data_IF_763584930854
#
_entry.id   IF_763584930854
#
_cell.length_a   1.000
_cell.length_b   1.000
_cell.length_c   1.000
_cell.angle_alpha   90.00
_cell.angle_beta   90.00
_cell.angle_gamma   90.00
#
_symmetry.space_group_name_H-M   'P 1'
#
loop_
_entity.id
_entity.type
_entity.pdbx_description
1 polymer ?
#
# COMPACT_ATOMS: atom_id res chain seq x y z
N UNK A 1 8.25 -15.15 25.27
CA UNK A 1 8.59 -14.17 26.01
C UNK A 1 9.41 -13.15 25.17
N UNK A 2 9.12 -11.70 25.27
CA UNK A 2 9.78 -10.99 24.01
C UNK A 2 11.37 -9.78 25.40
N UNK A 3 11.85 -9.86 24.64
CA UNK A 3 13.06 -9.22 25.25
C UNK A 3 13.49 -7.54 24.42
N UNK A 4 13.58 -6.52 25.02
CA UNK A 4 14.12 -5.16 23.97
C UNK A 4 15.31 -4.90 24.89
N UNK A 5 17.01 -4.62 24.43
CA UNK A 5 18.06 -4.11 24.52
C UNK A 5 18.22 -3.07 23.59
N UNK A 6 18.16 -2.00 24.17
CA UNK A 6 18.68 -0.28 23.58
C UNK A 6 20.13 -0.50 23.96
N UNK A 7 20.66 0.56 22.94
CA UNK A 7 22.05 1.53 22.98
C UNK A 7 21.42 2.55 22.53
N UNK A 8 21.33 3.78 23.27
CA UNK A 8 21.57 4.94 23.13
C UNK A 8 22.99 5.66 23.45
N UNK A 9 23.55 4.94 23.36
CA UNK A 9 25.03 6.07 23.54
C UNK A 9 25.97 5.21 21.88
N UNK A 10 25.31 4.40 21.37
CA UNK A 10 26.29 4.19 20.18
C UNK A 10 26.53 5.22 19.47
N UNK A 11 25.85 6.31 19.28
CA UNK A 11 26.87 7.63 18.31
C UNK A 11 27.87 8.22 19.12
N UNK A 12 28.03 8.11 20.53
CA UNK A 12 29.03 8.61 21.28
C UNK A 12 30.46 8.03 21.41
N UNK A 13 29.81 6.60 21.13
CA UNK A 13 30.78 5.37 21.37
C UNK A 13 31.48 4.99 20.55
N UNK A 14 31.21 4.45 19.21
CA UNK A 14 31.43 4.15 17.69
C UNK A 14 31.10 4.83 16.47
N UNK A 15 30.11 5.60 16.99
CA UNK A 15 29.10 6.63 15.72
C UNK A 15 28.04 6.11 15.00
N UNK A 16 27.78 5.02 15.75
CA UNK A 16 26.96 4.36 14.98
C UNK A 16 25.57 4.81 15.61
N UNK A 17 24.20 4.76 14.50
CA UNK A 17 22.89 5.49 15.07
C UNK A 17 22.55 4.38 16.23
N UNK A 18 21.54 5.34 17.28
CA UNK A 18 20.92 4.74 18.31
C UNK A 18 19.99 3.53 17.69
N UNK A 19 20.31 2.32 18.58
CA UNK A 19 19.73 1.02 18.01
C UNK A 19 18.53 0.70 18.95
N UNK A 20 17.76 -0.55 18.87
CA UNK A 20 16.71 -1.01 19.35
C UNK A 20 16.87 -2.79 18.84
N UNK A 21 17.46 -3.78 19.56
CA UNK A 21 17.52 -5.14 19.56
C UNK A 21 16.21 -5.74 20.27
N UNK A 22 15.12 -6.62 19.29
CA UNK A 22 14.64 -7.20 19.77
C UNK A 22 14.66 -8.95 20.09
N UNK A 23 14.66 -9.43 20.94
CA UNK A 23 14.19 -11.01 20.61
C UNK A 23 12.95 -11.73 21.41
N UNK A 24 12.24 -12.27 20.29
CA UNK A 24 11.25 -13.17 20.63
C UNK A 24 11.32 -14.85 20.79
N UNK A 25 10.87 -15.04 21.67
CA UNK A 25 10.80 -16.91 21.26
C UNK A 25 9.89 -17.14 20.63
N UNK A 26 10.18 -17.65 19.97
CA UNK A 26 9.28 -18.86 18.61
C UNK A 26 8.01 -19.64 19.76
N UNK A 27 8.60 -20.18 20.60
CA UNK A 27 7.49 -21.24 21.63
C UNK A 27 6.80 -20.04 22.90
N UNK A 28 5.66 -20.05 23.23
CA UNK A 28 5.15 -19.99 23.80
C UNK A 28 5.19 -20.76 25.53
N UNK A 29 5.32 -20.24 26.40
CA UNK A 29 6.20 -21.29 27.17
C UNK A 29 5.13 -22.31 27.76
N UNK A 30 3.70 -22.17 27.34
CA UNK A 30 2.59 -22.87 28.33
C UNK A 30 2.23 -23.75 26.61
N UNK A 31 2.86 -24.04 25.75
CA UNK A 31 2.97 -24.40 24.74
C UNK A 31 3.08 -26.15 24.65
N UNK A 32 2.06 -27.02 24.49
CA UNK A 32 2.20 -28.63 24.42
C UNK A 32 3.61 -28.58 23.61
N UNK A 33 5.32 -29.42 23.35
CA UNK A 33 5.70 -29.56 22.70
C UNK A 33 6.10 -30.44 22.93
N UNK A 34 6.48 -31.22 21.32
CA UNK A 34 7.15 -32.18 20.70
C UNK A 34 8.32 -32.57 20.36
N UNK A 35 9.01 -31.29 20.22
CA UNK A 35 10.55 -30.63 20.07
C UNK A 35 11.43 -30.97 20.91
N UNK A 36 12.67 -31.40 19.60
CA UNK A 36 13.82 -31.00 21.24
C UNK A 36 14.23 -29.83 21.88
N UNK A 37 15.03 -30.23 22.84
CA UNK A 37 14.96 -28.95 24.23
C UNK A 37 15.91 -28.03 23.56
N UNK A 38 16.60 -28.06 22.60
CA UNK A 38 17.55 -26.63 22.00
C UNK A 38 16.33 -25.98 21.56
N UNK A 39 15.27 -26.40 20.71
CA UNK A 39 14.19 -25.64 19.91
C UNK A 39 13.15 -25.33 20.42
N UNK A 40 13.20 -25.38 22.01
CA UNK A 40 11.99 -25.07 23.03
C UNK A 40 12.66 -23.72 23.23
N UNK A 41 13.84 -23.09 23.31
CA UNK A 41 14.47 -21.49 23.39
C UNK A 41 15.02 -21.10 22.17
N UNK A 42 14.48 -21.33 20.91
CA UNK A 42 14.45 -20.73 20.10
C UNK A 42 13.63 -19.27 19.46
N UNK A 43 14.40 -18.71 19.12
CA UNK A 43 13.96 -17.06 19.27
C UNK A 43 14.32 -16.40 18.15
N UNK A 44 13.63 -15.58 17.50
CA UNK A 44 13.96 -14.61 16.58
C UNK A 44 14.03 -13.24 16.83
N UNK A 45 15.32 -12.65 16.08
CA UNK A 45 15.94 -11.79 16.62
C UNK A 45 15.62 -10.40 15.50
N UNK A 46 15.58 -9.19 15.89
CA UNK A 46 15.90 -8.31 15.25
C UNK A 46 16.89 -7.21 15.73
N UNK A 47 16.80 -5.96 14.77
CA UNK A 47 17.87 -5.04 15.02
C UNK A 47 16.88 -3.72 14.26
N UNK A 48 16.72 -2.42 14.79
CA UNK A 48 16.45 -1.35 14.23
C UNK A 48 17.55 -0.27 14.71
N UNK A 49 17.77 0.46 13.72
CA UNK A 49 18.13 1.53 13.56
C UNK A 49 18.07 3.00 13.55
N UNK A 50 18.17 4.30 14.31
CA UNK A 50 17.37 5.11 14.16
C UNK A 50 18.07 6.22 14.21
N UNK A 51 18.13 7.29 13.46
CA UNK A 51 19.40 8.93 13.08
C UNK A 51 18.81 9.56 14.34
N UNK A 52 19.69 10.79 14.38
CA UNK A 52 19.44 11.79 15.46
C UNK A 52 18.09 12.24 15.75
N UNK A 53 17.47 12.20 14.58
CA UNK A 53 16.14 12.86 14.65
C UNK A 53 15.14 11.65 14.94
N UNK A 54 15.14 10.48 15.07
CA UNK A 54 14.15 9.23 15.72
C UNK A 54 13.44 8.66 14.39
N UNK A 55 14.18 8.86 12.87
CA UNK A 55 13.74 8.13 11.78
C UNK A 55 14.37 7.13 11.71
N UNK A 56 14.19 5.95 11.41
CA UNK A 56 14.34 4.72 11.17
C UNK A 56 15.47 4.39 9.66
N UNK A 57 16.53 4.35 10.23
CA UNK A 57 17.24 4.44 9.06
C UNK A 57 17.87 3.01 8.07
N UNK A 58 17.73 1.54 9.42
CA UNK A 58 17.62 0.74 8.73
C UNK A 58 16.97 -0.56 9.84
N UNK A 59 16.99 -1.06 9.67
CA UNK A 59 16.10 -3.04 10.11
C UNK A 59 16.19 -4.15 9.48
N UNK A 60 17.07 -4.93 10.90
CA UNK A 60 17.39 -6.00 10.36
C UNK A 60 17.25 -6.91 10.89
N UNK A 61 16.33 -7.94 10.09
CA UNK A 61 15.51 -9.05 10.87
C UNK A 61 16.06 -10.33 10.90
N UNK A 62 15.92 -11.52 11.20
CA UNK A 62 17.04 -12.70 11.16
C UNK A 62 16.04 -13.30 10.36
N UNK A 63 16.63 -13.59 9.00
CA UNK A 63 16.38 -14.80 8.24
C UNK A 63 16.89 -16.38 8.41
N UNK A 64 16.49 -17.35 7.46
CA UNK A 64 16.78 -18.39 7.30
C UNK A 64 18.24 -19.10 7.46
N UNK A 65 18.96 -19.52 7.29
CA UNK A 65 20.32 -20.46 7.55
C UNK A 65 20.63 -20.32 6.14
N UNK A 66 19.84 -20.89 5.19
CA UNK A 66 19.80 -21.01 3.65
C UNK A 66 19.69 -19.86 2.69
N UNK A 67 20.23 -19.49 2.11
CA UNK A 67 19.74 -18.38 1.20
C UNK A 67 20.38 -18.66 -0.68
N UNK A 68 18.58 -19.22 -0.79
CA UNK A 68 18.90 -19.38 -2.47
C UNK A 68 19.19 -18.47 -3.59
N UNK A 69 20.22 -19.03 -4.68
CA UNK A 69 20.21 -18.43 -5.60
C UNK A 69 21.32 -16.93 -5.44
N UNK A 70 21.18 -15.58 -5.68
CA UNK A 70 21.64 -14.69 -5.29
C UNK A 70 21.91 -14.33 -3.67
N UNK A 71 23.10 -14.18 -3.44
CA UNK A 71 23.08 -14.13 -1.99
C UNK A 71 23.25 -12.54 -1.23
N UNK A 72 22.80 -11.54 -1.83
CA UNK A 72 22.14 -10.64 -1.60
C UNK A 72 20.80 -10.15 -1.65
N UNK A 73 20.11 -10.49 -3.02
CA UNK A 73 18.83 -10.17 -3.05
C UNK A 73 17.84 -11.73 -3.40
N UNK A 74 18.49 -12.84 -3.03
CA UNK A 74 17.60 -14.65 -2.95
C UNK A 74 17.71 -14.14 -4.93
N UNK A 75 17.71 -15.38 -5.22
CA UNK A 75 16.49 -15.54 -6.59
C UNK A 75 16.52 -17.26 -6.76
N UNK A 76 15.32 -17.54 -7.17
CA UNK A 76 15.10 -18.91 -7.14
C UNK A 76 15.44 -19.86 -8.34
N UNK A 77 16.92 -19.58 -9.20
CA UNK A 77 17.46 -19.78 -10.17
C UNK A 77 17.04 -19.38 -11.59
N UNK A 78 15.30 -18.94 -11.48
CA UNK A 78 14.76 -18.72 -12.43
C UNK A 78 15.32 -17.28 -14.04
N UNK A 79 15.63 -17.33 -14.99
CA UNK A 79 16.14 -16.55 -15.87
C UNK A 79 15.47 -15.52 -16.00
N UNK A 80 15.91 -14.47 -15.94
CA UNK A 80 15.61 -12.98 -16.60
C UNK A 80 14.77 -13.35 -17.85
N UNK A 81 14.85 -14.47 -18.70
CA UNK A 81 14.22 -14.25 -19.65
C UNK A 81 13.47 -15.54 -19.96
N UNK A 82 12.31 -15.72 -20.44
CA UNK A 82 10.62 -16.57 -19.82
C UNK A 82 11.42 -17.84 -20.84
N UNK A 83 11.78 -17.20 -22.09
CA UNK A 83 12.03 -18.86 -23.34
C UNK A 83 13.53 -19.22 -22.82
N UNK A 84 13.93 -18.94 -21.64
CA UNK A 84 15.65 -19.90 -21.08
C UNK A 84 15.24 -20.85 -20.34
N UNK A 85 15.43 -21.90 -20.21
CA UNK A 85 15.53 -23.34 -19.46
C UNK A 85 15.72 -22.80 -17.81
N UNK A 86 14.61 -23.14 -17.40
CA UNK A 86 14.53 -22.91 -15.68
C UNK A 86 16.08 -24.04 -15.64
N UNK A 87 16.60 -23.00 -14.35
CA UNK A 87 17.74 -23.85 -13.86
C UNK A 87 17.31 -24.63 -12.54
N UNK A 88 18.46 -25.03 -11.82
CA UNK A 88 17.49 -25.40 -9.94
C UNK A 88 18.16 -24.21 -9.49
N UNK A 89 17.25 -24.81 -8.53
CA UNK A 89 17.77 -23.55 -7.48
C UNK A 89 18.29 -24.28 -6.54
N UNK A 90 19.70 -23.46 -6.48
CA UNK A 90 20.79 -23.31 -5.54
C UNK A 90 20.61 -22.63 -4.00
N UNK A 91 20.73 -23.61 -3.29
CA UNK A 91 21.20 -23.32 -1.90
C UNK A 91 22.23 -23.05 -0.93
N UNK A 92 22.62 -22.39 -0.45
CA UNK A 92 23.75 -21.69 0.23
C UNK A 92 23.73 -22.05 1.85
N UNK A 93 24.01 -22.52 2.21
CA UNK A 93 24.01 -23.04 3.57
C UNK A 93 24.53 -22.06 4.23
N UNK A 94 24.52 -21.25 5.74
CA UNK A 94 25.35 -20.56 6.56
C UNK A 94 26.36 -21.42 7.28
N UNK A 95 27.73 -21.00 7.03
CA UNK A 95 28.11 -21.77 8.31
C UNK A 95 28.30 -21.94 9.33
N UNK A 96 28.22 -23.20 10.56
CA UNK A 96 28.45 -23.36 11.65
C UNK A 96 29.26 -22.02 12.20
N UNK A 97 28.75 -21.37 13.18
CA UNK A 97 29.42 -20.33 13.78
C UNK A 97 29.43 -18.98 13.69
N UNK A 98 29.06 -18.79 11.94
CA UNK A 98 29.06 -17.68 11.28
C UNK A 98 27.89 -16.64 11.56
N UNK A 99 28.07 -15.48 11.54
CA UNK A 99 26.77 -14.35 12.21
C UNK A 99 25.65 -15.17 11.78
N UNK A 100 24.33 -14.84 11.96
CA UNK A 100 23.48 -15.31 11.86
C UNK A 100 23.24 -14.14 10.34
N UNK A 101 22.17 -14.76 9.31
CA UNK A 101 21.70 -14.16 8.00
C UNK A 101 20.53 -13.93 8.48
N UNK A 102 20.36 -12.28 7.62
CA UNK A 102 19.38 -11.44 8.23
C UNK A 102 19.09 -10.60 7.11
N UNK A 103 18.07 -10.11 6.83
CA UNK A 103 17.15 -9.58 6.08
C UNK A 103 17.44 -7.75 6.07
N UNK A 104 17.95 -7.10 5.90
CA UNK A 104 18.29 -5.73 5.97
C UNK A 104 16.81 -4.92 5.12
N UNK A 105 16.48 -4.38 5.88
CA UNK A 105 15.20 -3.88 4.95
C UNK A 105 15.00 -2.05 5.84
N UNK A 106 14.18 -1.57 4.76
CA UNK A 106 14.06 -0.08 5.19
C UNK A 106 15.43 1.08 5.19
N UNK A 107 16.31 0.11 4.97
CA UNK A 107 17.39 0.99 4.37
C UNK A 107 17.09 2.32 3.94
N UNK A 108 17.48 3.37 4.64
CA UNK A 108 16.81 5.04 3.80
C UNK A 108 18.05 5.90 3.95
N UNK A 109 18.45 6.68 2.81
CA UNK A 109 19.19 7.77 2.81
C UNK A 109 18.50 9.27 3.10
N UNK A 110 18.56 10.22 3.98
CA UNK A 110 17.81 11.36 4.12
C UNK A 110 19.04 12.55 4.11
N UNK A 111 18.64 13.44 2.98
CA UNK A 111 19.18 14.56 3.56
C UNK A 111 18.88 15.55 4.77
N UNK A 112 19.59 16.55 4.84
CA UNK A 112 19.38 16.94 6.04
C UNK A 112 18.26 18.02 6.11
N UNK A 113 17.56 18.15 5.28
CA UNK A 113 15.97 18.11 5.15
C UNK A 113 14.49 17.31 5.57
N UNK A 114 14.93 16.36 5.57
CA UNK A 114 14.11 15.31 6.44
C UNK A 114 13.67 14.64 4.63
N UNK A 115 14.36 14.52 3.90
CA UNK A 115 13.91 13.90 2.72
C UNK A 115 14.33 12.64 2.29
N UNK A 116 13.72 11.27 1.75
CA UNK A 116 14.65 10.76 1.60
C UNK A 116 15.06 10.69 0.47
N UNK A 117 16.34 10.53 0.11
CA UNK A 117 17.34 10.45 -1.27
C UNK A 117 17.68 9.47 -1.33
N UNK A 118 18.19 8.23 -0.59
CA UNK A 118 17.89 6.85 -0.96
C UNK A 118 16.91 6.35 -0.98
N UNK A 119 16.42 4.99 -1.15
CA UNK A 119 15.63 4.12 -0.49
C UNK A 119 16.41 2.89 -1.63
N UNK A 120 17.31 1.78 -0.19
CA UNK A 120 17.29 0.52 -0.75
C UNK A 120 16.04 -0.82 -0.54
N UNK A 121 16.22 -1.46 -2.41
CA UNK A 121 15.51 -2.54 -1.75
C UNK A 121 15.83 -3.39 -0.63
N UNK A 122 15.05 -4.27 -0.04
CA UNK A 122 15.58 -5.32 1.05
C UNK A 122 16.49 -6.72 0.43
N UNK A 123 17.67 -6.65 1.13
CA UNK A 123 18.93 -7.75 0.69
C UNK A 123 18.95 -8.59 1.85
N UNK A 124 19.78 -9.54 1.97
CA UNK A 124 20.48 -10.16 2.77
C UNK A 124 21.95 -9.41 2.76
N UNK A 125 21.90 -9.83 4.42
CA UNK A 125 23.25 -9.94 4.51
C UNK A 125 23.79 -10.03 5.99
N UNK A 126 24.79 -10.43 7.08
CA UNK A 126 25.17 -10.97 7.96
C UNK A 126 25.06 -10.41 9.40
N UNK A 127 25.05 -10.91 10.44
CA UNK A 127 24.30 -10.16 12.03
C UNK A 127 23.89 -8.97 11.96
N UNK A 128 23.67 -8.59 13.19
CA UNK A 128 22.87 -7.32 13.57
C UNK A 128 22.89 -6.16 13.53
N UNK A 129 24.87 -6.18 13.28
CA UNK A 129 24.92 -4.88 13.30
C UNK A 129 25.05 -3.41 12.28
N UNK A 130 24.72 -2.54 12.53
CA UNK A 130 24.27 -1.43 11.43
C UNK A 130 25.69 -1.57 9.98
N UNK A 131 24.91 -1.59 9.03
CA UNK A 131 25.76 -1.21 7.98
C UNK A 131 25.82 -0.03 7.38
N UNK A 132 27.01 0.60 7.06
CA UNK A 132 27.55 1.73 7.10
C UNK A 132 26.90 2.09 5.97
N UNK A 133 26.41 3.47 5.90
CA UNK A 133 25.74 4.20 4.69
C UNK A 133 26.66 4.38 3.49
N UNK A 134 28.22 4.09 3.95
CA UNK A 134 29.39 4.05 2.74
C UNK A 134 29.20 3.30 1.90
N UNK A 135 29.23 2.04 2.10
CA UNK A 135 29.18 1.14 1.20
C UNK A 135 28.40 -0.28 1.18
N UNK A 136 26.77 -0.24 0.93
CA UNK A 136 25.84 -1.16 1.60
C UNK A 136 25.88 -1.80 0.01
N UNK A 137 25.99 -3.64 0.06
CA UNK A 137 25.60 -4.34 -1.05
C UNK A 137 24.20 -4.43 -2.00
N UNK A 138 23.07 -3.54 -1.12
CA UNK A 138 22.07 -3.40 -1.84
C UNK A 138 22.22 -2.22 -2.80
N UNK A 139 21.08 -2.53 -3.41
CA UNK A 139 20.78 -2.08 -5.00
C UNK A 139 19.36 -0.50 -4.32
N UNK A 140 19.51 0.68 -4.57
CA UNK A 140 18.34 1.37 -3.97
C UNK A 140 18.34 2.62 -5.24
N UNK A 141 16.95 2.72 -5.06
CA UNK A 141 16.15 3.84 -6.08
C UNK A 141 16.72 4.96 -5.43
N UNK A 142 17.18 6.26 -6.25
CA UNK A 142 17.70 7.25 -5.82
C UNK A 142 16.16 8.44 -6.24
N UNK A 143 15.45 9.62 -5.05
CA UNK A 143 14.97 10.15 -5.34
C UNK A 143 15.53 11.71 -4.98
N UNK A 144 14.93 12.59 -5.82
CA UNK A 144 15.56 14.03 -6.13
C UNK A 144 13.99 14.84 -5.81
N UNK A 145 14.81 16.04 -5.00
CA UNK A 145 13.33 16.79 -4.95
C UNK A 145 13.83 18.22 -5.23
N UNK A 146 12.88 19.62 -5.72
CA UNK A 146 12.67 20.50 -5.42
C UNK A 146 13.23 21.83 -4.78
N UNK A 147 13.54 22.41 -5.06
CA UNK A 147 13.25 23.50 -3.60
C UNK A 147 12.76 23.75 -2.30
N UNK A 148 11.10 23.15 -2.93
CA UNK A 148 10.00 23.17 -2.57
C UNK A 148 9.55 21.88 -1.47
N UNK A 149 10.67 20.98 -1.98
CA UNK A 149 10.98 19.76 -1.06
C UNK A 149 9.42 18.57 -2.18
N UNK A 150 9.47 19.20 -3.44
CA UNK A 150 8.87 17.97 -4.20
C UNK A 150 9.29 16.91 -4.58
N UNK A 151 9.06 15.90 -5.38
CA UNK A 151 9.98 15.01 -5.54
C UNK A 151 9.67 15.04 -7.22
N UNK A 152 10.66 15.30 -8.28
CA UNK A 152 10.85 15.10 -9.32
C UNK A 152 11.38 14.55 -9.71
N UNK A 153 12.45 13.65 -9.44
CA UNK A 153 13.37 12.43 -10.57
C UNK A 153 13.22 11.27 -9.44
N UNK A 154 12.76 10.29 -9.96
CA UNK A 154 13.60 9.06 -8.83
C UNK A 154 14.23 8.15 -10.08
N UNK A 155 15.47 7.50 -9.92
CA UNK A 155 16.11 7.00 -11.01
C UNK A 155 16.02 5.63 -10.35
N UNK A 156 15.68 4.43 -11.17
CA UNK A 156 15.76 3.04 -10.39
C UNK A 156 17.70 2.67 -10.55
N UNK A 157 17.73 1.52 -10.00
CA UNK A 157 18.91 0.36 -10.31
C UNK A 157 19.48 0.65 -11.25
N UNK A 158 18.18 0.11 -11.99
CA UNK A 158 18.83 -0.11 -13.89
C UNK A 158 18.92 0.98 -14.88
N UNK A 159 19.11 2.29 -14.31
CA UNK A 159 19.32 3.66 -14.57
C UNK A 159 18.00 4.47 -15.30
N UNK A 160 17.36 3.76 -15.00
CA UNK A 160 15.56 4.32 -15.50
C UNK A 160 15.24 5.45 -15.04
N UNK A 161 14.20 6.21 -15.60
CA UNK A 161 13.66 7.37 -14.57
C UNK A 161 12.69 7.66 -14.54
N UNK A 162 11.80 8.08 -13.58
CA UNK A 162 10.75 8.68 -13.94
C UNK A 162 10.70 9.79 -13.51
N UNK A 163 10.19 11.26 -13.48
CA UNK A 163 9.85 11.76 -13.88
C UNK A 163 9.09 12.59 -13.31
N UNK A 164 8.33 13.82 -12.22
CA UNK A 164 7.20 14.72 -12.01
C UNK A 164 7.66 16.17 -12.74
N UNK A 165 6.76 16.56 -13.56
CA UNK A 165 7.04 18.01 -14.25
C UNK A 165 5.70 18.84 -13.72
N UNK A 166 6.25 19.57 -13.15
CA UNK A 166 5.16 20.93 -12.22
C UNK A 166 5.04 21.93 -13.18
N UNK A 167 4.04 21.81 -14.26
CA UNK A 167 4.36 22.42 -15.65
C UNK A 167 3.52 22.29 -16.89
N UNK A 168 3.75 22.59 -18.22
CA UNK A 168 3.46 21.95 -19.26
C UNK A 168 4.30 22.03 -19.89
N UNK A 169 5.18 20.55 -20.35
CA UNK A 169 5.76 20.39 -21.42
C UNK A 169 5.92 21.36 -22.75
N UNK A 170 6.76 21.89 -23.08
CA UNK A 170 6.69 22.43 -24.66
C UNK A 170 6.49 21.41 -25.66
N UNK A 171 7.05 20.13 -25.26
CA UNK A 171 6.18 18.88 -25.83
C UNK A 171 6.47 17.77 -25.52
N UNK A 172 5.50 16.60 -25.74
CA UNK A 172 5.47 15.52 -24.97
C UNK A 172 7.25 14.71 -24.38
N UNK A 173 7.88 14.78 -25.80
CA UNK A 173 9.12 14.17 -25.83
C UNK A 173 10.30 15.38 -25.10
N UNK A 174 10.15 16.45 -24.80
CA UNK A 174 11.40 17.32 -24.16
C UNK A 174 10.51 17.92 -22.68
N UNK A 175 10.35 16.73 -22.04
CA UNK A 175 9.54 17.00 -20.15
C UNK A 175 10.93 18.12 -19.95
N UNK A 176 11.87 18.05 -19.95
CA UNK A 176 12.65 19.22 -19.18
C UNK A 176 12.89 20.54 -19.99
N UNK A 177 12.25 21.12 -20.85
CA UNK A 177 11.70 22.23 -21.49
C UNK A 177 9.91 22.41 -21.31
N UNK A 178 10.03 22.72 -20.25
CA UNK A 178 8.58 23.18 -19.41
C UNK A 178 8.18 24.61 -19.22
N UNK A 179 6.71 25.49 -19.26
CA UNK A 179 6.36 26.39 -18.59
C UNK A 179 5.73 25.91 -17.41
N UNK A 180 6.84 26.45 -16.46
CA UNK A 180 5.95 26.00 -14.73
C UNK A 180 4.94 27.08 -14.69
N UNK A 181 4.10 26.09 -13.73
CA UNK A 181 2.46 26.29 -13.78
C UNK A 181 1.98 25.28 -12.35
N UNK A 182 1.36 25.96 -11.46
CA UNK A 182 0.82 25.09 -10.37
C UNK A 182 -0.37 24.66 -10.30
N UNK A 183 -0.97 24.59 -11.90
CA UNK A 183 -2.47 24.43 -12.55
C UNK A 183 -2.38 22.79 -13.17
N UNK A 184 -1.35 22.81 -13.93
CA UNK A 184 -1.18 21.14 -14.36
C UNK A 184 0.47 20.62 -14.05
N UNK A 185 0.29 19.46 -14.16
CA UNK A 185 1.57 17.99 -14.17
C UNK A 185 1.07 17.38 -14.68
N UNK A 186 2.53 16.85 -14.93
CA UNK A 186 2.70 15.34 -15.89
C UNK A 186 3.28 14.70 -15.31
N UNK A 187 3.80 13.04 -15.04
CA UNK A 187 4.05 12.41 -14.33
C UNK A 187 4.32 11.14 -15.99
N UNK A 188 5.83 11.53 -15.94
CA UNK A 188 6.58 10.41 -16.79
C UNK A 188 6.73 8.79 -16.34
N UNK A 189 6.15 7.44 -16.68
CA UNK A 189 7.04 6.35 -16.22
C UNK A 189 8.41 6.28 -16.74
N UNK A 190 9.18 5.37 -16.55
CA UNK A 190 10.60 4.68 -17.07
C UNK A 190 10.40 4.23 -19.00
N UNK A 191 8.42 3.61 -18.89
CA UNK A 191 8.58 3.57 -20.38
C UNK A 191 8.43 4.49 -21.26
N UNK A 192 8.07 5.67 -20.86
CA UNK A 192 7.48 6.94 -21.41
C UNK A 192 8.92 7.53 -21.86
N UNK A 193 10.23 7.52 -20.60
CA UNK A 193 10.97 7.92 -21.09
C UNK A 193 12.52 6.55 -22.02
N UNK A 194 11.88 5.66 -22.00
CA UNK A 194 12.56 4.66 -22.22
C UNK A 194 13.94 4.84 -23.72
N UNK A 195 13.13 6.08 -24.66
CA UNK A 195 14.13 6.29 -25.44
C UNK A 195 14.72 6.93 -24.92
N UNK A 196 15.02 7.80 -24.02
CA UNK A 196 16.32 8.51 -23.52
C UNK A 196 16.93 7.70 -22.33
N UNK A 197 16.67 7.21 -21.31
CA UNK A 197 17.15 6.53 -20.59
C UNK A 197 17.30 5.09 -20.38
N UNK A 198 16.29 3.89 -21.26
CA UNK A 198 16.79 3.12 -21.33
C UNK A 198 16.18 2.33 -22.81
N UNK A 199 17.14 3.00 -24.00
CA UNK A 199 16.68 2.43 -24.98
C UNK A 199 17.04 0.93 -25.08
N UNK A 200 15.79 0.57 -26.06
CA UNK A 200 15.48 -0.58 -26.07
C UNK A 200 14.94 -1.99 -25.35
N UNK A 201 15.03 -1.47 -24.60
CA UNK A 201 13.78 -2.37 -23.11
C UNK A 201 12.39 -2.19 -23.32
N UNK A 202 11.85 -1.25 -23.78
CA UNK A 202 10.52 -1.29 -24.42
C UNK A 202 10.32 -0.93 -25.97
N UNK A 203 8.88 -1.14 -26.03
CA UNK A 203 8.37 -0.82 -27.13
C UNK A 203 8.77 0.49 -27.82
N UNK A 204 8.51 1.09 -28.54
CA UNK A 204 8.55 2.20 -28.99
C UNK A 204 7.17 2.72 -28.90
N UNK A 205 6.09 2.13 -29.19
CA UNK A 205 4.77 2.66 -28.79
C UNK A 205 4.53 2.97 -27.25
N UNK A 206 5.77 2.61 -26.77
CA UNK A 206 5.40 3.01 -25.27
C UNK A 206 5.93 4.46 -24.50
N UNK A 207 6.86 5.02 -25.64
CA UNK A 207 7.88 6.18 -25.51
C UNK A 207 6.51 7.46 -25.58
N UNK A 208 6.94 8.28 -24.67
CA UNK A 208 6.00 9.68 -24.83
C UNK A 208 4.40 9.81 -24.67
N UNK A 209 4.36 8.49 -23.45
CA UNK A 209 2.90 8.52 -23.39
C UNK A 209 2.66 8.56 -21.88
N UNK A 210 2.92 10.02 -20.82
CA UNK A 210 2.72 10.61 -19.69
C UNK A 210 1.20 10.44 -19.61
N UNK A 211 1.20 10.41 -18.38
CA UNK A 211 -0.17 10.94 -17.28
C UNK A 211 0.29 12.35 -16.75
N UNK A 212 -1.16 13.28 -17.74
CA UNK A 212 -1.00 14.76 -16.94
C UNK A 212 -2.63 14.88 -16.34
N UNK A 213 -1.81 15.88 -14.95
CA UNK A 213 -3.19 16.12 -14.22
C UNK A 213 -3.67 17.48 -14.27
N UNK A 214 -4.78 18.38 -14.23
CA UNK A 214 -5.41 19.43 -14.00
C UNK A 214 -5.98 20.22 -12.83
N UNK A 215 -5.45 20.80 -12.34
CA UNK A 215 -5.49 21.04 -11.01
C UNK A 215 -6.78 22.50 -10.66
N UNK A 216 -7.38 22.31 -9.72
CA UNK A 216 -8.51 23.79 -9.78
C UNK A 216 -7.69 24.80 -7.82
N UNK A 217 -8.12 25.89 -8.11
CA UNK A 217 -7.34 26.67 -6.78
C UNK A 217 -7.45 26.15 -5.42
N UNK A 218 -8.47 25.00 -5.33
CA UNK A 218 -8.23 24.12 -3.92
C UNK A 218 -7.25 23.35 -4.14
N UNK A 219 -6.60 23.10 -4.94
CA UNK A 219 -5.69 21.61 -4.78
C UNK A 219 -6.62 20.51 -5.36
N UNK A 220 -7.84 20.66 -5.65
CA UNK A 220 -8.25 19.05 -6.32
C UNK A 220 -7.82 19.07 -7.68
N UNK A 221 -7.93 18.06 -8.50
CA UNK A 221 -7.58 17.40 -10.03
C UNK A 221 -9.05 17.54 -10.35
N UNK A 222 -9.37 18.23 -10.93
CA UNK A 222 -10.28 18.27 -11.90
C UNK A 222 -10.21 17.57 -13.28
N UNK A 223 -8.94 17.23 -13.82
CA UNK A 223 -8.82 16.77 -15.11
C UNK A 223 -7.53 16.06 -14.63
N UNK A 224 -7.73 14.60 -15.36
CA UNK A 224 -6.87 13.73 -15.89
C UNK A 224 -6.70 13.41 -17.54
N UNK A 225 -5.28 13.59 -17.93
CA UNK A 225 -5.49 12.76 -19.24
C UNK A 225 -4.35 12.16 -19.45
N UNK A 226 -4.85 10.75 -20.08
CA UNK A 226 -3.66 9.87 -20.69
C UNK A 226 -3.60 9.97 -21.87
N UNK A 227 -2.14 10.60 -21.78
CA UNK A 227 -1.89 10.65 -23.48
C UNK A 227 -1.08 9.17 -23.96
N UNK A 228 -1.75 8.61 -25.29
CA UNK A 228 -1.78 7.29 -25.68
C UNK A 228 -0.39 7.63 -26.93
N UNK A 229 0.08 6.82 -27.10
CA UNK A 229 1.24 6.42 -28.26
C UNK A 229 0.61 6.18 -29.52
N UNK A 230 0.36 6.43 -30.65
CA UNK A 230 0.64 6.68 -31.69
C UNK A 230 0.81 5.24 -32.49
N UNK A 231 -0.21 4.50 -32.34
CA UNK A 231 0.24 2.73 -33.20
C UNK A 231 -0.22 2.75 -34.19
N UNK A 232 -1.10 3.98 -35.40
CA UNK A 232 -0.71 3.41 -36.73
C UNK A 232 -0.79 4.79 -37.74
N UNK A 233 0.22 4.69 -38.57
CA UNK A 233 0.75 5.58 -39.32
C UNK A 233 0.14 6.57 -40.32
N UNK A 234 -1.02 7.14 -39.85
CA UNK A 234 -1.50 7.59 -40.57
C UNK A 234 -2.60 9.07 -39.90
N UNK A 235 -2.31 8.99 -38.71
CA UNK A 235 -2.38 10.73 -38.11
C UNK A 235 -1.41 11.07 -37.23
N UNK A 236 -1.24 12.15 -37.36
CA UNK A 236 -0.09 13.01 -36.37
C UNK A 236 -0.85 13.49 -34.98
N UNK A 237 -2.19 13.22 -34.57
CA UNK A 237 -2.70 13.92 -33.23
C UNK A 237 -2.28 12.17 -32.03
N UNK A 238 -2.27 12.70 -31.19
CA UNK A 238 -2.13 11.50 -30.01
C UNK A 238 -3.85 11.49 -29.94
N UNK A 239 -4.13 10.21 -29.42
CA UNK A 239 -5.36 10.28 -28.41
C UNK A 239 -5.32 10.55 -27.18
N UNK A 240 -5.83 11.43 -26.84
CA UNK A 240 -6.43 11.60 -25.33
C UNK A 240 -7.54 11.06 -25.03
N UNK A 241 -6.80 10.52 -23.62
CA UNK A 241 -8.48 9.87 -22.86
C UNK A 241 -8.50 10.34 -21.70
N UNK A 242 -9.38 11.48 -21.93
CA UNK A 242 -9.49 12.57 -21.07
C UNK A 242 -10.53 12.15 -19.69
N UNK A 243 -10.53 11.95 -18.57
CA UNK A 243 -11.52 12.23 -17.36
C UNK A 243 -11.77 13.19 -17.04
N UNK A 244 -13.20 14.27 -16.76
CA UNK A 244 -13.19 15.16 -15.55
C UNK A 244 -13.95 14.75 -14.59
N UNK A 245 -13.43 15.93 -13.51
CA UNK A 245 -14.08 15.85 -12.13
C UNK A 245 -14.73 17.06 -11.75
N UNK A 246 -15.93 17.04 -11.49
CA UNK A 246 -16.53 18.06 -10.82
C UNK A 246 -16.51 18.25 -9.15
N UNK A 247 -16.25 19.06 -8.22
CA UNK A 247 -16.00 18.96 -7.10
C UNK A 247 -16.71 20.42 -6.51
N UNK A 248 -17.11 19.86 -5.19
CA UNK A 248 -17.94 20.93 -4.66
C UNK A 248 -16.46 21.88 -3.66
N UNK A 249 -17.26 23.23 -3.06
CA UNK A 249 -16.64 23.95 -2.43
C UNK A 249 -15.96 23.32 -1.02
N UNK A 250 -16.31 21.98 -0.80
CA UNK A 250 -15.52 21.68 0.04
C UNK A 250 -14.83 20.17 -0.12
N UNK A 251 -14.58 20.53 -1.31
CA UNK A 251 -13.52 19.39 -2.15
C UNK A 251 -13.84 18.10 -2.17
N UNK A 252 -15.24 17.52 -1.99
CA UNK A 252 -15.92 16.33 -2.18
C UNK A 252 -16.71 15.88 -3.88
N UNK A 253 -16.05 14.97 -4.23
CA UNK A 253 -16.61 14.82 -5.57
C UNK A 253 -17.75 14.49 -5.83
N UNK A 254 -18.19 15.65 -6.85
CA UNK A 254 -19.92 15.65 -7.00
C UNK A 254 -19.95 14.72 -8.46
N UNK A 255 -19.36 14.57 -9.33
CA UNK A 255 -19.54 14.28 -10.65
C UNK A 255 -17.81 14.07 -11.05
N UNK A 256 -18.20 12.41 -11.76
CA UNK A 256 -17.30 12.21 -12.53
C UNK A 256 -17.53 12.03 -13.53
N UNK A 257 -16.88 12.16 -14.99
CA UNK A 257 -17.32 12.13 -16.23
C UNK A 257 -16.27 11.77 -17.26
N UNK A 258 -16.68 11.05 -18.08
CA UNK A 258 -15.59 9.44 -19.05
C UNK A 258 -15.25 10.38 -20.18
N UNK A 259 -14.48 9.81 -21.00
CA UNK A 259 -13.89 10.66 -22.56
C UNK A 259 -15.12 11.04 -23.01
N UNK A 260 -15.97 10.09 -23.20
CA UNK A 260 -17.44 10.63 -24.10
C UNK A 260 -18.23 11.55 -23.54
N UNK A 261 -18.01 12.28 -22.27
CA UNK A 261 -19.27 13.25 -21.60
C UNK A 261 -19.74 12.93 -21.00
N UNK A 262 -20.38 11.80 -20.72
CA UNK A 262 -20.74 10.95 -20.07
C UNK A 262 -20.74 10.98 -18.36
N UNK A 263 -21.82 11.43 -18.16
CA UNK A 263 -21.43 11.52 -16.25
C UNK A 263 -21.61 10.40 -15.89
N UNK A 264 -20.18 9.78 -15.38
CA UNK A 264 -20.24 8.28 -14.89
C UNK A 264 -20.64 7.89 -13.52
N UNK A 265 -20.86 8.92 -12.45
CA UNK A 265 -21.34 8.99 -11.32
C UNK A 265 -21.67 10.02 -10.74
N UNK A 266 -22.64 10.57 -10.23
CA UNK A 266 -22.99 11.69 -9.41
C UNK A 266 -23.54 11.55 -7.70
N UNK A 267 -22.51 11.84 -7.16
CA UNK A 267 -22.84 12.03 -6.00
C UNK A 267 -23.40 13.17 -5.20
N UNK A 268 -24.06 13.13 -4.03
CA UNK A 268 -24.51 14.10 -3.19
C UNK A 268 -24.02 14.07 -1.34
N UNK A 269 -23.56 14.75 -0.67
CA UNK A 269 -23.02 14.49 0.44
C UNK A 269 -24.12 15.56 1.82
N UNK A 270 -23.69 14.60 2.68
CA UNK A 270 -24.11 15.79 3.65
C UNK A 270 -23.72 16.64 4.20
N UNK A 271 -24.06 17.53 5.12
CA UNK A 271 -22.94 18.92 4.99
C UNK A 271 -22.17 18.51 6.43
N UNK A 272 -22.03 17.29 6.82
CA UNK A 272 -21.04 16.83 7.41
C UNK A 272 -20.25 15.80 6.86
N UNK A 273 -20.11 15.66 5.07
CA UNK A 273 -19.21 14.97 4.30
C UNK A 273 -19.88 13.79 4.07
N UNK A 274 -20.71 13.34 4.28
CA UNK A 274 -20.95 11.76 4.24
C UNK A 274 -21.77 11.28 3.29
N UNK A 275 -21.39 10.80 2.35
CA UNK A 275 -21.77 10.51 0.71
C UNK A 275 -23.28 10.13 0.86
N UNK A 276 -24.48 10.60 0.61
CA UNK A 276 -26.02 10.11 0.86
C UNK A 276 -26.31 9.36 -0.07
N UNK A 277 -26.27 9.83 -1.20
CA UNK A 277 -26.54 9.50 -2.78
C UNK A 277 -25.35 9.39 -3.84
N UNK A 278 -25.47 8.10 -4.18
CA UNK A 278 -24.98 8.28 -5.38
C UNK A 278 -25.81 7.49 -6.58
N UNK A 279 -25.68 7.90 -7.89
CA UNK A 279 -26.15 7.98 -9.18
C UNK A 279 -25.00 7.40 -10.05
N UNK A 280 -24.91 6.10 -10.49
CA UNK A 280 -24.11 5.19 -11.26
C UNK A 280 -24.18 5.02 -13.00
N UNK A 281 -23.68 5.31 -13.60
CA UNK A 281 -24.81 4.58 -15.03
C UNK A 281 -24.77 3.33 -15.15
N UNK A 282 -23.42 2.26 -14.72
CA UNK A 282 -24.08 0.80 -14.88
C UNK A 282 -24.53 0.55 -13.33
N UNK A 283 -24.56 0.96 -12.13
CA UNK A 283 -25.11 0.49 -11.02
C UNK A 283 -26.54 1.37 -10.87
N UNK A 284 -26.62 2.40 -11.20
CA UNK A 284 -28.42 3.23 -11.01
C UNK A 284 -27.71 3.81 -9.74
N UNK A 285 -28.97 3.95 -9.03
CA UNK A 285 -29.02 4.92 -8.05
C UNK A 285 -28.90 3.66 -6.75
N UNK A 286 -28.03 4.40 -5.64
CA UNK A 286 -27.90 3.65 -4.47
C UNK A 286 -27.61 4.78 -3.20
N UNK A 287 -28.38 5.26 -2.53
CA UNK A 287 -28.91 5.43 -1.32
C UNK A 287 -28.26 4.97 0.47
N UNK A 288 -27.65 6.10 0.79
CA UNK A 288 -26.53 5.94 2.20
C UNK A 288 -27.81 6.58 3.56
N UNK A 289 -28.56 6.19 4.30
CA UNK A 289 -28.41 7.22 5.38
C UNK A 289 -27.78 6.59 6.80
N UNK A 290 -26.84 7.79 7.54
CA UNK A 290 -26.77 7.39 8.33
C UNK A 290 -26.96 7.74 9.99
N UNK A 291 -26.56 7.15 10.82
CA UNK A 291 -26.53 7.82 12.19
C UNK A 291 -26.24 8.71 12.50
N UNK A 292 -25.84 9.52 13.61
CA UNK A 292 -25.02 10.31 14.12
C UNK A 292 -23.58 10.26 14.43
N UNK A 293 -23.55 8.62 14.49
CA UNK A 293 -22.13 8.32 14.80
C UNK A 293 -21.88 7.68 13.46
N UNK A 294 -22.53 8.32 12.16
CA UNK A 294 -21.64 7.64 11.06
C UNK A 294 -22.14 6.18 10.98
N UNK A 295 -22.57 5.24 11.50
CA UNK A 295 -23.28 3.77 11.64
C UNK A 295 -24.68 4.41 10.19
N UNK A 296 -24.32 3.05 9.34
CA UNK A 296 -25.17 3.20 8.05
C UNK A 296 -26.45 2.23 8.71
N UNK A 297 -27.60 2.95 8.51
CA UNK A 297 -28.89 2.47 9.44
C UNK A 297 -30.23 2.36 8.46
N UNK A 298 -29.99 2.66 6.72
CA UNK A 298 -30.32 2.28 5.80
C UNK A 298 -29.92 2.64 4.68
N UNK A 299 -30.06 1.48 3.41
CA UNK A 299 -29.25 1.36 2.41
C UNK A 299 -30.59 0.97 1.58
N UNK A 300 -30.39 1.81 0.43
CA UNK A 300 -31.16 1.23 -0.96
C UNK A 300 -30.53 1.52 -2.29
N UNK A 301 -30.87 0.65 -2.80
CA UNK A 301 -30.26 0.03 -4.46
C UNK A 301 -31.19 0.97 -5.50
N UNK A 302 -30.99 0.30 -6.41
CA UNK A 302 -31.39 0.69 -7.73
C UNK A 302 -33.01 0.06 -8.18
N UNK A 303 -32.39 -1.49 -7.45
CA UNK A 303 -33.83 -2.92 -8.08
C UNK A 303 -34.51 -2.37 -6.91
N UNK A 304 -34.42 -1.75 -5.85
CA UNK A 304 -35.59 -1.57 -4.87
C UNK A 304 -35.20 -2.56 -3.39
N UNK A 305 -33.73 -3.03 -3.48
CA UNK A 305 -32.93 -3.47 -2.26
C UNK A 305 -32.84 -2.69 -1.19
N UNK A 306 -33.34 -3.18 -0.38
CA UNK A 306 -33.27 -2.06 1.18
C UNK A 306 -32.54 -3.08 1.93
N UNK A 307 -31.86 -2.12 2.77
CA UNK A 307 -30.78 -2.86 4.15
C UNK A 307 -31.16 -2.07 5.27
N UNK A 308 -31.80 -2.62 6.68
CA UNK A 308 -31.99 -2.17 7.70
C UNK A 308 -31.14 -2.41 8.55
N UNK A 309 -30.13 -1.92 9.36
CA UNK A 309 -29.47 -2.01 10.03
C UNK A 309 -29.70 -1.68 12.05
N UNK A 310 -29.99 -2.65 12.58
CA UNK A 310 -30.16 -1.93 14.42
C UNK A 310 -28.68 -2.65 14.70
N UNK A 311 -28.49 -1.71 15.89
CA UNK A 311 -27.27 -1.76 16.68
C UNK A 311 -27.32 -2.22 18.11
N UNK A 312 -26.48 -2.94 19.12
CA UNK A 312 -26.64 -2.80 20.25
C UNK A 312 -26.14 -1.09 21.19
N UNK A 313 -26.46 -1.16 22.51
CA UNK A 313 -25.91 -0.04 23.46
C UNK A 313 -23.97 0.51 23.17
N UNK A 314 -23.60 -0.79 22.67
CA UNK A 314 -22.43 -0.63 22.24
C UNK A 314 -21.84 -0.20 21.11
N UNK A 315 -22.94 0.03 19.58
CA UNK A 315 -23.05 0.21 18.44
C UNK A 315 -22.76 -0.72 17.84
N UNK A 316 -22.40 -1.88 18.07
CA UNK A 316 -21.97 -2.73 17.18
C UNK A 316 -23.35 -3.53 16.76
N UNK A 317 -23.35 -4.26 15.29
CA UNK A 317 -24.74 -4.58 14.64
C UNK A 317 -25.04 -5.71 15.18
N UNK A 318 -26.33 -6.23 15.41
CA UNK A 318 -27.17 -7.12 16.05
C UNK A 318 -28.16 -7.62 15.03
N UNK A 319 -28.59 -7.15 14.10
CA UNK A 319 -30.01 -7.57 13.18
C UNK A 319 -29.32 -7.08 12.07
N UNK A 320 -29.60 -7.57 10.87
CA UNK A 320 -29.66 -7.23 9.16
C UNK A 320 -31.19 -7.56 8.83
N UNK A 321 -32.17 -6.32 8.42
CA UNK A 321 -33.13 -6.50 7.92
C UNK A 321 -33.17 -6.49 5.98
N UNK A 322 -33.55 -6.84 5.36
CA UNK A 322 -33.29 -7.10 3.86
C UNK A 322 -34.39 -7.48 2.91
N UNK A 323 -34.24 -6.91 1.71
CA UNK A 323 -34.71 -7.48 0.63
C UNK A 323 -34.01 -6.57 -0.30
N UNK A 324 -34.16 -7.58 -1.74
CA UNK A 324 -33.47 -8.04 -3.08
C UNK A 324 -34.32 -7.02 -3.96
N UNK A 325 -35.09 -6.67 -3.81
CA UNK A 325 -36.33 -5.45 -4.46
C UNK A 325 -37.49 -5.28 -4.17
N UNK A 326 -38.27 -4.48 -4.33
CA UNK A 326 -39.37 -3.47 -3.99
C UNK A 326 -40.44 -4.43 -4.13
N UNK A 327 -40.49 -6.14 -4.62
CA UNK A 327 -41.52 -6.27 -4.54
C UNK A 327 -41.30 -7.66 -3.52
N UNK A 328 -40.44 -7.79 -2.82
CA UNK A 328 -40.04 -8.90 -1.78
C UNK A 328 -40.40 -7.80 -0.64
N UNK A 329 -40.53 -8.47 0.13
CA UNK A 329 -41.11 -7.91 2.09
C UNK A 329 -39.44 -8.10 2.81
N UNK A 330 -38.84 -7.15 3.26
CA UNK A 330 -38.10 -6.78 4.06
C UNK A 330 -38.22 -7.84 5.16
N UNK A 331 -37.12 -9.16 5.49
CA UNK A 331 -37.06 -9.87 6.42
C UNK A 331 -35.40 -9.89 7.21
N UNK A 332 -35.99 -10.66 8.46
CA UNK A 332 -34.29 -10.40 9.16
C UNK A 332 -33.35 -11.64 8.44
N UNK A 333 -32.40 -11.13 8.07
CA UNK A 333 -31.14 -11.90 7.24
C UNK A 333 -30.22 -12.17 7.69
N UNK A 334 -29.67 -10.96 8.44
CA UNK A 334 -28.72 -11.40 9.78
C UNK A 334 -29.15 -11.27 11.10
N UNK A 335 -28.46 -12.25 12.11
CA UNK A 335 -28.71 -12.00 13.77
C UNK A 335 -26.90 -12.58 13.96
N UNK A 336 -26.77 -11.08 14.64
CA UNK A 336 -25.47 -10.87 15.23
C UNK A 336 -25.60 -11.29 16.80
N UNK A 337 -24.95 -12.08 17.51
CA UNK A 337 -24.61 -12.34 18.61
C UNK A 337 -23.50 -12.00 19.22
N UNK A 338 -23.18 -11.44 20.46
CA UNK A 338 -21.56 -11.54 20.77
C UNK A 338 -21.45 -12.06 22.23
N UNK A 339 -19.87 -12.22 22.43
CA UNK A 339 -19.51 -12.66 23.72
C UNK A 339 -19.92 -12.38 25.48
N UNK A 340 -20.34 -11.42 24.73
CA UNK A 340 -20.77 -10.72 26.05
C UNK A 340 -22.14 -10.20 26.10
N UNK A 341 -22.76 -10.75 24.95
CA UNK A 341 -24.30 -10.85 25.43
C UNK A 341 -24.54 -12.09 25.66
N UNK A 342 -26.47 -11.67 26.11
CA UNK A 342 -26.74 -12.73 26.90
C UNK A 342 -26.86 -13.89 26.43
N UNK A 343 -26.01 -15.02 26.67
CA UNK A 343 -26.17 -16.71 26.15
C UNK A 343 -25.07 -17.60 26.04
N UNK A 344 -23.69 -17.30 26.01
CA UNK A 344 -22.63 -17.26 26.72
C UNK A 344 -21.99 -17.02 27.83
N UNK A 345 -22.31 -18.43 28.25
CA UNK A 345 -21.19 -18.27 29.94
C UNK A 345 -19.58 -18.20 29.62
N UNK A 346 -19.39 -17.75 30.66
CA UNK A 346 -18.00 -17.20 30.91
C UNK A 346 -16.91 -16.84 29.48
N UNK A 347 -16.91 -15.73 28.96
CA UNK A 347 -16.85 -15.59 27.63
C UNK A 347 -15.29 -15.32 27.70
N UNK A 348 -14.20 -14.90 28.56
CA UNK A 348 -13.68 -14.75 28.96
C UNK A 348 -12.38 -16.08 28.80
N UNK A 349 -13.21 -17.08 29.08
CA UNK A 349 -12.13 -18.75 28.79
C UNK A 349 -11.48 -18.80 27.16
N UNK A 350 -12.70 -18.48 26.42
CA UNK A 350 -12.23 -18.55 25.07
C UNK A 350 -11.63 -17.25 24.32
N UNK A 351 -11.59 -15.88 25.16
CA UNK A 351 -10.98 -14.91 24.93
C UNK A 351 -12.02 -13.78 23.78
N UNK A 352 -13.86 -14.35 24.17
CA UNK A 352 -15.01 -13.74 23.48
C UNK A 352 -15.66 -12.29 23.80
N UNK A 353 -14.91 -11.96 24.66
CA UNK A 353 -15.34 -10.59 25.16
C UNK A 353 -15.30 -9.48 24.31
N UNK A 354 -16.86 -8.75 24.18
CA UNK A 354 -15.94 -8.08 22.74
C UNK A 354 -16.18 -8.73 21.68
N UNK A 355 -16.05 -9.66 21.41
CA UNK A 355 -15.94 -10.41 20.11
C UNK A 355 -17.61 -10.60 19.79
N UNK A 356 -17.35 -11.06 18.11
CA UNK A 356 -18.93 -11.96 17.59
C UNK A 356 -19.08 -13.34 17.84
N UNK A 357 -19.50 -13.53 18.54
CA UNK A 357 -19.93 -15.71 18.89
C UNK A 357 -20.48 -16.04 17.73
N UNK A 358 -21.36 -15.68 17.19
CA UNK A 358 -22.65 -16.31 16.55
C UNK A 358 -23.05 -14.94 15.59
N UNK A 359 -22.82 -15.59 13.66
CA UNK A 359 -23.50 -15.14 13.15
C UNK A 359 -24.32 -16.08 12.47
N UNK A 360 -25.78 -15.68 12.03
CA UNK A 360 -26.93 -16.40 11.40
C UNK A 360 -26.41 -15.19 10.28
N UNK A 361 -26.61 -16.23 9.04
CA UNK A 361 -26.70 -15.09 7.65
C UNK A 361 -27.48 -15.55 6.59
N UNK A 362 -27.45 -15.43 5.85
CA UNK A 362 -28.44 -16.49 4.59
C UNK A 362 -28.31 -17.62 4.62
N UNK A 363 -27.12 -18.01 4.28
CA UNK A 363 -26.57 -19.18 4.10
C UNK A 363 -26.53 -20.17 5.41
N UNK A 364 -26.39 -19.69 6.90
CA UNK A 364 -26.50 -20.52 7.49
C UNK A 364 -26.19 -19.85 9.07
N UNK A 365 -25.23 -20.65 9.84
CA UNK A 365 -25.08 -20.25 11.18
C UNK A 365 -23.30 -20.56 11.05
N UNK A 366 -22.58 -19.38 11.46
CA UNK A 366 -21.13 -19.73 11.96
C UNK A 366 -21.70 -19.23 13.73
N UNK A 367 -20.49 -19.92 14.05
CA UNK A 367 -20.04 -19.79 15.59
C UNK A 367 -18.90 -19.92 16.25
N UNK A 368 -18.41 -19.11 16.89
CA UNK A 368 -16.75 -19.16 16.97
C UNK A 368 -16.89 -19.42 18.41
N UNK A 369 -16.26 -20.83 18.68
CA UNK A 369 -15.71 -21.43 19.78
C UNK A 369 -14.53 -21.36 20.43
N UNK A 370 -13.61 -21.37 20.04
CA UNK A 370 -12.36 -21.34 20.04
C UNK A 370 -11.63 -19.84 20.74
#
# INVERSE_FOLDING_TARGET
>A
GTTFTYDFFAFMEDGDPISVRKSVREHHVNSPYISPVDEQNATIQSAEYSDGYGRIVQSRAQAEDVIYGNQIFGDSGLPARQLEPNQNAVGQERSSGAPLNVVVSGHKRYNNKGEIVEQFEPYFNSGFDYDPDNTPEGVAIKMYYDALGRMVKTLNPDESEQLVVFGIPAALNTPSDYAATPWERYHYSPNDLGEITNPGVVPTTSYWTPKSETIDPLGNVIRTTEHKAHYDADTDSYEDVVMQYNFDIKGQLVESIDPFDRVISANKYSMAGQMLKTVHIDRGEQTLLVDALNLPFITNDAKGARSLFAYDNLQRPIFVWARDNSAKAVTKRQIMRYGDSDGFPNPENYNLKGKLFVHNDEAGKLTYED
#
